data_IF_410471520446
#
_entry.id   IF_410471520446
#
_cell.length_a   1.000
_cell.length_b   1.000
_cell.length_c   1.000
_cell.angle_alpha   90.00
_cell.angle_beta   90.00
_cell.angle_gamma   90.00
#
_symmetry.space_group_name_H-M   'P 1'
#
loop_
_entity.id
_entity.type
_entity.pdbx_description
1 polymer ?
#
# COMPACT_ATOMS: atom_id res chain seq x y z
N UNK A 1 -12.08 -20.28 -31.72
CA UNK A 1 -11.39 -19.92 -30.93
C UNK A 1 -10.97 -18.28 -30.64
N UNK A 2 -10.84 -17.79 -29.76
CA UNK A 2 -10.46 -16.46 -29.58
C UNK A 2 -11.81 -15.99 -28.48
N UNK A 3 -11.93 -16.00 -27.55
CA UNK A 3 -12.44 -14.63 -26.26
C UNK A 3 -12.05 -14.15 -26.09
N UNK A 4 -12.11 -12.51 -26.96
CA UNK A 4 -11.32 -11.27 -26.39
C UNK A 4 -11.83 -10.93 -24.97
N UNK A 5 -11.21 -11.31 -23.91
CA UNK A 5 -11.57 -10.51 -22.41
C UNK A 5 -10.84 -9.52 -22.45
N UNK A 6 -11.56 -8.16 -22.36
CA UNK A 6 -10.62 -6.81 -22.38
C UNK A 6 -10.45 -7.20 -21.12
N UNK A 7 -8.88 -6.07 -20.89
CA UNK A 7 -7.92 -6.02 -19.30
C UNK A 7 -9.70 -5.32 -18.75
N UNK A 8 -10.03 -5.77 -17.43
CA UNK A 8 -10.90 -4.86 -16.63
C UNK A 8 -10.38 -3.45 -16.37
N UNK A 9 -11.07 -2.38 -15.73
CA UNK A 9 -10.64 -1.32 -15.17
C UNK A 9 -9.29 -1.44 -14.79
N UNK A 10 -7.91 -0.81 -15.01
CA UNK A 10 -6.69 -0.80 -14.13
C UNK A 10 -7.15 -0.02 -12.93
N UNK A 11 -6.71 -0.26 -11.71
CA UNK A 11 -7.10 0.30 -10.12
C UNK A 11 -6.04 1.47 -10.51
N UNK A 12 -7.13 2.00 -9.71
CA UNK A 12 -6.73 3.48 -10.41
C UNK A 12 -5.17 3.94 -8.87
N UNK A 13 -4.92 2.98 -8.52
CA UNK A 13 -3.82 2.90 -7.71
C UNK A 13 -3.32 2.35 -7.62
N UNK A 14 -1.89 2.42 -8.41
CA UNK A 14 -0.85 1.19 -8.38
C UNK A 14 -0.28 0.66 -6.97
N UNK A 15 0.71 -0.53 -6.75
CA UNK A 15 1.18 -0.61 -5.73
C UNK A 15 2.32 0.29 -5.79
N UNK A 16 3.48 0.65 -6.82
CA UNK A 16 4.59 1.41 -6.96
C UNK A 16 3.74 3.19 -6.38
N UNK A 17 2.64 3.18 -6.61
CA UNK A 17 2.15 4.63 -6.70
C UNK A 17 2.26 4.59 -4.79
N UNK A 18 1.38 3.70 -4.31
CA UNK A 18 1.65 3.56 -2.65
C UNK A 18 2.84 3.52 -2.34
N UNK A 19 3.69 2.88 -2.67
CA UNK A 19 5.18 2.69 -1.69
C UNK A 19 6.32 4.10 -2.04
N UNK A 20 5.98 4.62 -3.34
CA UNK A 20 6.61 6.11 -3.65
C UNK A 20 6.14 6.87 -2.18
N UNK A 21 5.22 6.62 -1.78
CA UNK A 21 4.34 7.47 -0.68
C UNK A 21 5.42 7.62 0.52
N UNK A 22 5.65 6.62 1.15
CA UNK A 22 6.73 5.95 1.81
C UNK A 22 8.06 6.37 1.65
N UNK A 23 8.30 6.64 0.30
CA UNK A 23 9.98 6.85 -0.21
C UNK A 23 9.96 8.13 -0.36
N UNK A 24 8.75 9.03 0.21
CA UNK A 24 9.17 10.41 -0.51
C UNK A 24 8.68 11.52 1.09
N UNK A 25 7.84 10.43 1.70
CA UNK A 25 7.94 11.02 2.83
C UNK A 25 8.94 11.44 4.08
N UNK A 26 8.59 12.36 5.04
CA UNK A 26 9.72 12.92 5.84
C UNK A 26 9.69 11.87 6.79
N UNK A 27 8.44 11.69 7.15
CA UNK A 27 8.60 10.52 8.31
C UNK A 27 8.60 9.15 8.10
N UNK A 28 9.69 8.36 8.64
CA UNK A 28 9.98 6.67 8.03
C UNK A 28 9.33 6.35 8.38
N UNK A 29 7.55 6.52 9.53
CA UNK A 29 6.69 5.02 9.43
C UNK A 29 5.17 6.39 9.06
N UNK A 30 3.65 5.73 8.11
CA UNK A 30 3.41 6.10 8.27
C UNK A 30 2.01 5.20 8.60
N UNK A 31 1.40 5.44 9.17
CA UNK A 31 -0.09 4.82 9.51
C UNK A 31 -1.33 4.71 8.36
N UNK A 32 -2.07 4.03 8.21
CA UNK A 32 -3.26 3.49 7.42
C UNK A 32 -3.73 4.61 7.05
N UNK A 33 -4.01 5.63 8.21
CA UNK A 33 -4.57 7.17 7.89
C UNK A 33 -4.47 8.12 7.09
N UNK A 34 -3.14 8.33 6.94
CA UNK A 34 -2.25 9.18 6.56
C UNK A 34 -1.92 8.75 5.30
N UNK A 35 -1.54 7.28 4.72
CA UNK A 35 -2.03 6.61 3.18
C UNK A 35 -3.10 6.64 2.66
N UNK A 36 -4.25 6.33 3.30
CA UNK A 36 -5.53 7.11 2.75
C UNK A 36 -5.83 8.76 2.54
N UNK A 37 -5.15 9.61 2.94
CA UNK A 37 -5.25 10.92 2.94
C UNK A 37 -4.80 10.91 1.49
N UNK A 38 -3.77 10.53 1.02
CA UNK A 38 -2.84 10.48 -0.07
C UNK A 38 -3.26 9.78 -1.22
N UNK A 39 -3.92 8.81 -1.09
CA UNK A 39 -4.76 7.78 -2.78
C UNK A 39 -6.34 8.02 -2.72
N UNK A 40 -6.77 7.55 -3.53
CA UNK A 40 -8.16 7.67 -3.76
C UNK A 40 -9.23 6.31 -3.68
N UNK A 41 -8.87 5.93 -2.37
CA UNK A 41 -8.95 4.68 -2.06
C UNK A 41 -10.07 4.74 -0.38
N UNK A 42 -10.86 3.86 -0.03
CA UNK A 42 -11.22 4.17 1.26
C UNK A 42 -10.40 3.25 1.79
N UNK A 43 -10.63 3.98 3.59
CA UNK A 43 -9.16 3.18 4.38
C UNK A 43 -9.59 1.85 4.30
N UNK A 44 -10.37 0.99 4.16
CA UNK A 44 -10.47 -0.54 4.04
C UNK A 44 -9.71 -1.10 3.07
N UNK A 45 -9.88 -0.47 1.75
CA UNK A 45 -8.96 -0.72 0.74
C UNK A 45 -7.44 -0.21 0.65
N UNK A 46 -7.32 0.92 1.41
CA UNK A 46 -5.63 1.02 1.73
C UNK A 46 -5.18 0.05 2.54
N UNK A 47 -6.07 0.04 3.46
CA UNK A 47 -5.55 -1.35 4.60
C UNK A 47 -5.10 -2.50 3.57
N UNK A 48 -5.96 -2.99 3.13
CA UNK A 48 -5.70 -4.22 2.54
C UNK A 48 -4.92 -4.42 1.10
N UNK A 49 -4.54 -3.44 0.73
CA UNK A 49 -3.60 -2.95 -0.13
C UNK A 49 -2.13 -2.96 0.64
N UNK A 50 -1.99 -2.09 1.85
CA UNK A 50 -0.90 -2.66 3.17
C UNK A 50 -0.63 -3.51 3.55
N UNK A 51 -1.63 -4.29 3.95
CA UNK A 51 -1.53 -6.09 4.13
C UNK A 51 -1.10 -6.67 2.90
N UNK A 52 -1.46 -6.62 1.78
CA UNK A 52 -0.81 -6.99 0.63
C UNK A 52 0.54 -7.04 -0.08
N UNK A 53 0.98 -5.76 0.43
CA UNK A 53 2.69 -5.17 0.14
C UNK A 53 3.69 -5.46 1.48
N UNK A 54 3.17 -5.91 2.54
CA UNK A 54 3.84 -6.62 3.72
C UNK A 54 3.61 -8.52 3.34
N UNK A 55 2.77 -8.81 3.36
CA UNK A 55 2.77 -10.36 2.86
C UNK A 55 3.93 -10.64 1.32
N UNK A 56 4.10 -9.13 0.61
CA UNK A 56 4.92 -9.57 -0.48
C UNK A 56 6.44 -8.99 -0.06
N UNK A 57 6.43 -9.05 1.27
CA UNK A 57 7.92 -8.19 1.66
C UNK A 57 8.24 -6.99 0.74
N UNK A 58 7.18 -5.81 0.73
CA UNK A 58 7.88 -4.68 0.17
C UNK A 58 7.54 -3.51 1.28
N UNK A 59 6.72 -3.98 2.48
CA UNK A 59 6.27 -3.22 3.44
C UNK A 59 7.09 -3.93 4.65
N UNK A 60 7.13 -3.61 6.11
CA UNK A 60 6.87 -3.99 7.00
C UNK A 60 5.67 -3.25 8.16
N UNK A 61 5.28 -3.97 9.30
CA UNK A 61 3.94 -3.20 9.64
C UNK A 61 4.14 -3.64 10.83
N UNK A 62 3.77 -2.78 12.15
CA UNK A 62 3.46 -3.39 13.51
C UNK A 62 2.18 -1.98 14.07
N UNK A 63 1.31 -3.11 14.79
CA UNK A 63 0.25 -2.74 15.16
C UNK A 63 0.40 -1.69 16.84
N UNK A 64 -0.22 -0.50 16.91
CA UNK A 64 -0.13 0.51 17.93
C UNK A 64 -1.26 0.85 18.27
N UNK A 65 -2.01 0.32 19.39
CA UNK A 65 -2.87 0.11 20.09
C UNK A 65 -4.14 0.03 19.79
N UNK A 66 -5.36 -0.42 19.67
CA UNK A 66 -6.44 -0.51 19.39
C UNK A 66 -6.58 -1.66 17.95
N UNK A 67 -7.13 -0.80 16.72
CA UNK A 67 -6.90 -0.71 15.43
C UNK A 67 -5.99 -0.35 14.87
N UNK A 68 -5.24 0.94 15.10
CA UNK A 68 -3.95 1.31 14.33
C UNK A 68 -2.88 0.20 13.78
N UNK A 69 -2.50 0.27 12.57
CA UNK A 69 -1.20 0.04 12.11
C UNK A 69 -0.51 0.86 11.54
N UNK A 70 0.80 1.19 11.97
CA UNK A 70 1.95 1.77 10.93
C UNK A 70 2.73 0.79 10.44
N UNK A 71 3.15 1.17 8.69
CA UNK A 71 4.09 0.80 8.13
C UNK A 71 5.35 1.69 7.70
N UNK A 72 6.22 0.93 7.11
CA UNK A 72 7.65 1.31 6.63
C UNK A 72 8.37 0.32 5.29
N UNK A 73 8.87 0.93 4.33
CA UNK A 73 9.73 0.33 4.11
C UNK A 73 10.33 -0.69 4.08
N UNK A 74 10.23 -2.32 3.73
CA UNK A 74 11.17 -3.09 4.48
C UNK A 74 12.39 -3.11 3.90
N UNK A 75 13.48 -3.41 4.18
CA UNK A 75 15.22 -3.08 4.38
C UNK A 75 15.26 -4.12 2.81
N UNK A 76 14.59 -5.22 2.83
CA UNK A 76 14.32 -5.86 1.21
C UNK A 76 14.45 -5.38 0.35
N UNK A 77 13.78 -3.82 0.13
CA UNK A 77 13.30 -3.67 -1.32
C UNK A 77 14.46 -3.09 -1.68
N UNK A 78 15.57 -3.32 -1.60
CA UNK A 78 16.88 -3.01 -2.46
C UNK A 78 17.07 -3.75 -3.69
N UNK A 79 16.31 -2.71 -4.95
CA UNK A 79 16.38 -3.35 -6.08
C UNK A 79 17.39 -2.06 -6.72
#
# INVERSE_FOLDING_TARGET
MSDGSKPGPKPKVSDEEILRLFRESADPVLSTAEVTEEVPLKRRATYDRLVALDEQGKLDSKQIGGRNTVWWLTEMDEE
#
